data_IF_447211923193
#
_entry.id   IF_447211923193
#
_cell.length_a   1.000
_cell.length_b   1.000
_cell.length_c   1.000
_cell.angle_alpha   90.00
_cell.angle_beta   90.00
_cell.angle_gamma   90.00
#
_symmetry.space_group_name_H-M   'P 1'
#
loop_
_entity.id
_entity.type
_entity.pdbx_description
1 polymer ?
#
# COMPACT_ATOMS: atom_id res chain seq x y z
N UNK A 1 -7.29 -5.75 -13.46
CA UNK A 1 -6.50 -4.58 -14.26
C UNK A 1 -4.56 -4.31 -13.69
N UNK A 2 -5.06 -3.67 -12.50
CA UNK A 2 -3.41 -2.85 -12.17
C UNK A 2 -2.24 -4.21 -11.97
N UNK A 3 -2.79 -5.57 -11.18
CA UNK A 3 -1.82 -6.41 -10.99
C UNK A 3 -1.22 -6.64 -12.21
N UNK A 4 -2.23 -6.95 -13.33
CA UNK A 4 -1.69 -8.05 -14.67
C UNK A 4 -0.70 -6.77 -15.27
N UNK A 5 -1.52 -5.06 -14.99
CA UNK A 5 -0.26 -4.15 -15.86
C UNK A 5 0.64 -4.36 -15.70
N UNK A 6 1.46 -4.41 -13.97
CA UNK A 6 2.61 -4.50 -13.70
C UNK A 6 3.34 -5.58 -13.83
N UNK A 7 2.60 -7.03 -13.74
CA UNK A 7 3.27 -8.30 -14.04
C UNK A 7 3.51 -8.79 -15.54
N UNK A 8 2.85 -7.80 -16.34
CA UNK A 8 3.20 -7.45 -18.13
C UNK A 8 4.58 -7.17 -18.43
N UNK A 9 4.65 -6.29 -17.24
CA UNK A 9 6.37 -5.62 -18.14
C UNK A 9 7.48 -6.47 -16.40
N UNK A 10 7.07 -7.75 -15.54
CA UNK A 10 7.98 -8.48 -15.74
C UNK A 10 8.57 -8.37 -13.96
N UNK A 11 7.62 -7.20 -13.69
CA UNK A 11 7.66 -6.36 -11.64
C UNK A 11 6.79 -7.48 -11.33
N UNK A 12 7.63 -7.93 -10.45
CA UNK A 12 6.44 -8.31 -9.01
C UNK A 12 5.58 -7.61 -8.52
N UNK A 13 4.25 -7.83 -8.02
CA UNK A 13 2.89 -7.27 -7.37
C UNK A 13 3.00 -8.16 -5.83
N UNK A 14 2.88 -6.79 -4.53
CA UNK A 14 2.44 -7.34 -3.63
C UNK A 14 0.99 -6.62 -2.92
N UNK A 15 0.04 -7.66 -2.81
CA UNK A 15 -1.66 -7.49 -2.40
C UNK A 15 -1.42 -7.50 -1.07
N UNK A 16 -2.00 -6.14 -0.55
CA UNK A 16 -1.63 -6.38 0.40
C UNK A 16 -3.18 -5.36 1.11
N UNK A 17 -3.24 -5.18 2.70
CA UNK A 17 -2.85 -6.13 3.75
C UNK A 17 -4.14 -7.24 3.94
N UNK A 18 -3.09 -8.35 3.71
CA UNK A 18 -4.46 -9.41 4.07
C UNK A 18 -4.55 -9.98 5.40
N UNK A 19 -5.67 -9.85 6.09
CA UNK A 19 -6.54 -9.04 5.76
C UNK A 19 -7.31 -8.30 7.34
N UNK A 20 -8.45 -7.62 7.14
CA UNK A 20 -9.59 -7.22 7.83
C UNK A 20 -8.38 -5.83 8.54
N UNK A 21 -7.75 -5.43 8.19
CA UNK A 21 -7.30 -4.06 9.02
C UNK A 21 -8.14 -2.92 8.10
N UNK A 22 -8.94 -2.27 8.90
CA UNK A 22 -10.06 -1.27 9.05
C UNK A 22 -9.99 -0.17 10.04
N UNK A 23 -8.76 -0.55 10.88
CA UNK A 23 -8.43 0.18 12.28
C UNK A 23 -7.38 0.74 12.32
N UNK A 24 -6.81 1.72 12.01
CA UNK A 24 -5.46 2.45 12.20
C UNK A 24 -4.76 2.28 13.84
N UNK A 25 -6.07 3.09 14.52
CA UNK A 25 -5.65 2.93 15.45
C UNK A 25 -5.46 1.77 16.38
N UNK A 26 -4.14 1.52 17.24
CA UNK A 26 -3.94 0.78 18.04
C UNK A 26 -3.65 -0.78 17.12
N UNK A 27 -3.68 -1.11 15.92
CA UNK A 27 -4.08 -2.30 14.93
C UNK A 27 -2.87 -3.00 15.19
N UNK A 28 -1.74 -3.01 16.07
CA UNK A 28 -0.77 -3.97 16.44
C UNK A 28 -1.91 -4.60 17.35
N UNK A 29 -2.91 -4.77 17.54
CA UNK A 29 -3.05 -5.21 18.71
C UNK A 29 -4.89 -5.13 18.99
N UNK A 30 -5.31 -5.06 17.88
CA UNK A 30 -6.30 -4.81 17.35
C UNK A 30 -7.20 -6.45 16.87
N UNK A 31 -8.34 -6.87 17.37
CA UNK A 31 -8.64 -7.98 17.13
C UNK A 31 -10.34 -7.74 16.17
N UNK A 32 -10.36 -7.77 14.91
CA UNK A 32 -11.33 -7.79 14.27
C UNK A 32 -12.10 -9.27 14.20
N UNK A 33 -12.77 -9.09 15.05
CA UNK A 33 -14.03 -10.33 15.57
C UNK A 33 -15.43 -10.16 14.39
N UNK A 34 -15.74 -11.50 14.03
CA UNK A 34 -16.37 -11.50 12.75
C UNK A 34 -16.57 -12.60 12.16
N UNK A 35 -18.02 -12.92 11.84
CA UNK A 35 -18.49 -14.48 11.48
C UNK A 35 -17.73 -15.00 10.28
N UNK A 36 -17.90 -15.87 9.74
CA UNK A 36 -17.51 -16.30 8.19
C UNK A 36 -17.76 -15.67 6.73
N UNK A 37 -19.54 -15.62 7.39
CA UNK A 37 -19.82 -15.06 5.99
C UNK A 37 -19.35 -13.39 5.57
N UNK A 38 -19.43 -12.41 6.70
CA UNK A 38 -19.05 -11.64 6.16
C UNK A 38 -17.34 -11.39 6.28
N UNK A 39 -16.76 -12.08 6.66
CA UNK A 39 -15.34 -12.15 5.91
C UNK A 39 -14.98 -12.73 5.19
N UNK A 40 -15.47 -13.62 4.23
CA UNK A 40 -15.95 -14.41 3.15
C UNK A 40 -16.04 -13.54 2.06
N UNK A 41 -17.81 -12.78 2.33
CA UNK A 41 -18.46 -11.80 1.42
C UNK A 41 -17.90 -10.62 1.01
N UNK A 42 -17.75 -10.20 2.15
CA UNK A 42 -16.59 -8.56 2.28
C UNK A 42 -15.53 -8.86 2.07
N UNK A 43 -14.59 -8.74 3.50
CA UNK A 43 -13.20 -8.34 3.78
C UNK A 43 -12.50 -9.28 2.69
N UNK A 44 -12.51 -10.60 2.42
CA UNK A 44 -11.70 -11.27 1.70
C UNK A 44 -11.98 -11.29 0.26
N UNK A 45 -13.17 -11.00 0.23
CA UNK A 45 -13.56 -11.05 -1.81
C UNK A 45 -12.97 -10.33 -2.64
N UNK A 46 -12.27 -8.85 -2.08
CA UNK A 46 -11.47 -8.46 -3.16
C UNK A 46 -10.06 -9.13 -3.36
N UNK A 47 -9.73 -9.62 -2.21
CA UNK A 47 -8.73 -10.69 -2.33
C UNK A 47 -9.03 -12.35 -2.91
N UNK A 48 -9.66 -12.72 -3.27
CA UNK A 48 -10.21 -13.84 -3.80
C UNK A 48 -10.36 -13.48 -5.19
N UNK A 49 -11.08 -12.30 -5.47
CA UNK A 49 -10.85 -11.87 -7.20
C UNK A 49 -9.30 -11.57 -7.58
N UNK A 50 -8.75 -10.76 -6.95
CA UNK A 50 -7.19 -10.60 -6.77
C UNK A 50 -6.08 -11.77 -7.53
N UNK A 51 -7.12 -13.04 -6.47
CA UNK A 51 -5.58 -14.18 -6.51
C UNK A 51 -5.75 -14.68 -7.59
N UNK A 52 -7.55 -15.39 -8.10
CA UNK A 52 -7.72 -16.04 -8.55
C UNK A 52 -7.47 -15.69 -10.14
N UNK A 53 -7.87 -14.36 -10.95
CA UNK A 53 -7.69 -13.48 -12.00
C UNK A 53 -5.81 -13.44 -12.28
N UNK A 54 -5.51 -12.79 -11.12
CA UNK A 54 -4.38 -12.22 -11.24
C UNK A 54 -2.74 -12.86 -10.89
N UNK A 55 -2.95 -13.92 -10.09
CA UNK A 55 -2.04 -14.54 -9.56
C UNK A 55 -0.52 -13.46 -8.60
N UNK A 56 -0.97 -12.71 -7.82
CA UNK A 56 -0.05 -11.65 -7.42
C UNK A 56 1.29 -12.17 -7.30
N UNK A 57 2.11 -12.00 -7.20
CA UNK A 57 3.14 -12.71 -7.23
C UNK A 57 3.46 -12.87 -5.20
N UNK A 58 3.02 -11.78 -4.65
CA UNK A 58 3.32 -11.60 -3.09
C UNK A 58 1.75 -11.15 -2.72
N UNK A 59 1.72 -11.76 -1.11
CA UNK A 59 0.71 -11.77 -0.49
C UNK A 59 1.53 -10.93 0.94
N UNK A 60 0.95 -9.62 1.26
CA UNK A 60 1.31 -9.32 2.70
C UNK A 60 0.37 -9.36 3.67
N UNK A 61 0.81 -10.40 4.47
CA UNK A 61 -0.50 -10.36 6.02
C UNK A 61 -0.82 -8.69 6.76
N UNK A 62 -1.64 -8.75 7.51
CA UNK A 62 -2.13 -7.95 8.31
C UNK A 62 -1.33 -7.61 9.73
N UNK A 63 -1.11 -6.43 10.12
CA UNK A 63 -1.02 -6.35 11.43
C UNK A 63 -1.85 -7.10 12.63
N UNK A 64 -3.10 -6.45 12.59
CA UNK A 64 -4.16 -7.15 13.25
C UNK A 64 -4.41 -8.47 13.44
N UNK A 65 -5.38 -8.83 14.39
CA UNK A 65 -5.79 -9.89 14.57
C UNK A 65 -6.97 -10.25 13.96
N UNK A 66 -7.83 -11.80 13.41
CA UNK A 66 -8.62 -12.17 13.32
C UNK A 66 -8.61 -12.99 14.29
N UNK A 67 -9.93 -12.98 15.12
CA UNK A 67 -10.73 -13.75 15.75
C UNK A 67 -9.90 -14.45 16.71
N UNK A 68 -8.86 -13.63 17.38
CA UNK A 68 -8.11 -13.77 18.08
C UNK A 68 -6.35 -14.26 17.72
N UNK A 69 -6.39 -14.84 16.65
CA UNK A 69 -5.22 -15.27 15.84
C UNK A 69 -4.16 -13.84 15.13
N UNK A 70 -3.31 -13.46 15.25
CA UNK A 70 -2.49 -12.80 13.99
C UNK A 70 -2.68 -12.45 12.74
N UNK A 71 -2.83 -12.15 11.82
CA UNK A 71 -3.37 -12.73 10.37
C UNK A 71 -1.91 -13.11 9.57
N UNK A 72 -0.95 -13.21 9.96
CA UNK A 72 0.48 -14.08 10.31
C UNK A 72 0.87 -15.37 10.61
N UNK A 73 0.22 -15.54 11.96
CA UNK A 73 0.22 -16.85 12.77
C UNK A 73 -1.52 -17.41 12.46
N UNK A 74 -2.05 -16.93 11.36
CA UNK A 74 -3.68 -17.87 11.21
C UNK A 74 -3.48 -18.73 9.65
N UNK A 75 -3.03 -19.98 9.99
CA UNK A 75 -3.08 -21.05 8.90
C UNK A 75 -4.33 -20.88 8.09
N UNK A 76 -5.84 -21.36 8.69
CA UNK A 76 -6.88 -20.44 7.90
C UNK A 76 -6.88 -19.98 6.80
N UNK A 77 -6.05 -18.59 7.20
CA UNK A 77 -6.10 -17.46 6.09
C UNK A 77 -5.35 -17.62 5.22
N UNK A 78 -3.82 -18.29 5.60
CA UNK A 78 -2.83 -18.07 5.09
C UNK A 78 -2.51 -19.77 3.53
N UNK A 79 -3.09 -20.90 4.84
CA UNK A 79 -2.80 -21.95 4.01
C UNK A 79 -3.95 -22.28 3.14
N UNK A 80 -5.29 -22.84 4.43
CA UNK A 80 -6.59 -23.33 4.04
C UNK A 80 -7.29 -22.24 2.71
N UNK A 81 -7.67 -21.14 3.05
CA UNK A 81 -8.62 -20.17 2.27
C UNK A 81 -7.39 -19.76 0.81
N UNK A 82 -6.17 -19.14 1.45
CA UNK A 82 -5.51 -18.33 0.07
C UNK A 82 -4.98 -19.17 -0.66
N UNK A 83 -4.57 -20.27 0.02
CA UNK A 83 -3.75 -21.64 -1.03
C UNK A 83 -4.27 -22.53 -1.55
N UNK A 84 -4.75 -23.46 -0.19
CA UNK A 84 -5.78 -24.09 -1.06
C UNK A 84 -7.16 -24.07 -1.52
N UNK A 85 -8.35 -23.17 -1.39
CA UNK A 85 -9.64 -22.84 -1.64
C UNK A 85 -9.08 -21.93 -3.01
N UNK A 86 -7.93 -20.65 -2.89
CA UNK A 86 -8.08 -19.71 -4.04
C UNK A 86 -6.76 -20.05 -4.95
N UNK A 87 -6.04 -21.22 -4.89
CA UNK A 87 -5.14 -21.70 -5.61
C UNK A 87 -3.80 -20.52 -5.94
N UNK A 88 -3.23 -19.96 -4.27
CA UNK A 88 -2.31 -18.78 -4.49
C UNK A 88 -0.65 -19.89 -4.80
N UNK A 89 -0.34 -19.19 -5.36
CA UNK A 89 1.21 -20.06 -5.31
C UNK A 89 2.41 -18.96 -5.49
N UNK A 90 2.29 -17.66 -5.08
CA UNK A 90 3.06 -17.04 -4.79
C UNK A 90 3.71 -16.71 -2.99
N UNK A 91 4.37 -15.82 -2.83
CA UNK A 91 5.43 -15.41 -1.51
C UNK A 91 3.87 -15.21 -0.61
N UNK A 92 4.20 -15.07 0.72
CA UNK A 92 3.80 -14.60 1.84
C UNK A 92 4.30 -14.35 2.60
N UNK A 93 4.25 -12.32 2.98
CA UNK A 93 4.88 -12.07 3.70
C UNK A 93 4.44 -11.67 4.76
N UNK A 94 5.24 -11.05 5.83
CA UNK A 94 4.36 -10.21 7.09
C UNK A 94 4.39 -9.31 6.88
N UNK A 95 3.84 -8.35 7.58
CA UNK A 95 3.99 -7.12 7.53
C UNK A 95 4.99 -6.90 8.62
N UNK A 96 5.60 -5.10 8.72
CA UNK A 96 6.26 -5.43 9.46
C UNK A 96 6.59 -5.26 11.05
N UNK A 97 7.41 -6.28 11.69
CA UNK A 97 6.83 -6.67 13.03
C UNK A 97 5.60 -6.80 13.22
N UNK A 98 4.41 -7.63 12.68
CA UNK A 98 3.62 -7.92 12.59
C UNK A 98 3.59 -9.60 13.07
N UNK A 99 2.65 -9.87 13.84
CA UNK A 99 2.67 -11.28 14.62
C UNK A 99 3.37 -11.17 16.48
N UNK A 100 3.88 -12.23 16.81
CA UNK A 100 4.60 -12.52 18.14
C UNK A 100 5.14 -13.62 17.95
N UNK A 101 4.89 -14.57 17.38
CA UNK A 101 5.72 -16.11 17.48
C UNK A 101 5.64 -16.37 15.73
N UNK A 102 7.42 -16.07 15.78
CA UNK A 102 8.03 -16.59 14.39
C UNK A 102 7.43 -18.00 13.65
N UNK A 103 7.91 -18.83 14.70
CA UNK A 103 7.58 -20.51 14.42
C UNK A 103 5.94 -20.64 14.41
N UNK A 104 5.00 -19.89 14.60
CA UNK A 104 3.96 -20.03 14.53
C UNK A 104 3.60 -19.80 13.13
N UNK A 105 3.88 -18.34 12.66
CA UNK A 105 4.38 -17.52 11.38
C UNK A 105 4.31 -18.56 10.43
N UNK A 106 5.64 -19.35 10.02
CA UNK A 106 6.38 -20.26 9.47
C UNK A 106 5.27 -21.49 9.52
N UNK A 107 4.76 -21.74 10.31
CA UNK A 107 3.70 -23.32 10.73
C UNK A 107 2.69 -23.34 10.09
N UNK A 108 2.14 -21.51 10.24
CA UNK A 108 1.05 -20.98 9.78
C UNK A 108 1.10 -20.76 7.99
N UNK A 109 1.99 -21.06 7.19
CA UNK A 109 2.34 -20.72 6.13
C UNK A 109 2.96 -19.23 5.71
N UNK A 110 3.24 -18.47 6.06
CA UNK A 110 3.99 -16.97 6.39
C UNK A 110 5.09 -17.57 5.62
N UNK A 111 5.64 -17.06 4.27
CA UNK A 111 7.37 -17.71 4.28
C UNK A 111 8.23 -16.46 4.22
N UNK A 112 7.76 -15.44 4.82
CA UNK A 112 8.64 -14.50 4.88
C UNK A 112 8.10 -13.52 5.77
N UNK A 113 9.26 -13.28 7.21
CA UNK A 113 8.85 -12.30 8.16
C UNK A 113 9.84 -10.90 7.80
N UNK A 114 9.14 -10.61 7.85
CA UNK A 114 9.39 -8.68 7.98
C UNK A 114 9.55 -8.23 9.02
N UNK A 115 10.83 -7.33 9.44
CA UNK A 115 11.80 -7.26 8.82
C UNK A 115 13.37 -8.18 9.06
N UNK A 116 13.01 -9.57 9.23
CA UNK A 116 14.06 -10.15 9.50
C UNK A 116 15.04 -10.38 10.87
N UNK A 117 14.07 -10.14 12.04
CA UNK A 117 15.17 -9.90 13.33
C UNK A 117 15.14 -10.83 13.78
N UNK A 118 17.10 -10.62 14.03
CA UNK A 118 17.38 -11.64 15.01
C UNK A 118 16.77 -12.82 16.31
N UNK A 119 15.70 -11.89 16.74
CA UNK A 119 15.13 -12.47 17.53
C UNK A 119 13.76 -13.87 16.74
N UNK A 120 13.56 -13.23 15.44
CA UNK A 120 13.05 -14.40 14.90
C UNK A 120 13.71 -15.51 14.27
N UNK A 121 14.97 -14.96 14.26
CA UNK A 121 15.94 -15.79 13.57
C UNK A 121 16.35 -17.34 14.54
N UNK A 122 16.75 -16.78 15.76
CA UNK A 122 17.16 -17.13 16.66
C UNK A 122 15.58 -18.34 17.18
N UNK A 123 14.61 -17.59 17.13
CA UNK A 123 13.59 -18.74 17.43
C UNK A 123 13.21 -19.79 16.55
N UNK A 124 13.58 -19.35 15.31
CA UNK A 124 13.24 -20.68 14.20
C UNK A 124 14.54 -21.49 14.56
N UNK A 125 15.61 -20.91 14.47
CA UNK A 125 16.43 -21.85 14.54
C UNK A 125 16.79 -22.61 15.60
N UNK A 126 16.26 -22.57 17.32
CA UNK A 126 16.04 -23.18 18.44
C UNK A 126 15.02 -24.50 17.82
N UNK A 127 13.66 -23.66 17.21
CA UNK A 127 12.67 -24.55 17.24
C UNK A 127 13.14 -25.89 16.12
N UNK A 128 13.85 -25.63 14.88
CA UNK A 128 14.58 -26.47 14.69
C UNK A 128 15.56 -27.44 14.95
N UNK A 129 16.29 -27.07 16.12
CA UNK A 129 17.16 -27.94 16.46
C UNK A 129 16.51 -28.88 17.81
N UNK A 130 15.22 -28.32 18.34
CA UNK A 130 14.63 -28.69 19.42
C UNK A 130 13.69 -29.76 18.77
N UNK A 131 13.33 -30.37 17.02
CA UNK A 131 12.37 -30.67 16.79
C UNK A 131 11.27 -30.37 16.79
N UNK A 132 10.65 -29.09 17.13
CA UNK A 132 9.13 -28.49 17.85
C UNK A 132 8.81 -27.78 16.15
N UNK A 133 9.91 -27.19 15.33
CA UNK A 133 9.29 -26.98 13.74
C UNK A 133 9.98 -28.25 12.80
N UNK A 134 9.12 -28.81 12.22
CA UNK A 134 9.30 -29.62 11.11
C UNK A 134 10.14 -28.25 9.85
N UNK A 135 11.32 -29.37 9.43
CA UNK A 135 12.00 -28.54 8.72
C UNK A 135 11.47 -28.53 7.20
N UNK A 136 10.27 -29.41 7.23
CA UNK A 136 9.70 -29.67 5.27
C UNK A 136 8.81 -28.17 5.29
N UNK A 137 8.72 -27.97 6.89
CA UNK A 137 7.91 -26.45 6.34
C UNK A 137 8.60 -25.37 6.38
N UNK A 138 9.81 -25.35 7.11
CA UNK A 138 10.90 -24.51 6.65
C UNK A 138 11.07 -24.84 5.10
N UNK A 139 11.23 -25.65 4.49
CA UNK A 139 12.29 -25.66 2.92
C UNK A 139 10.94 -25.30 2.37
N UNK A 140 9.85 -25.40 2.67
CA UNK A 140 8.63 -24.55 1.80
C UNK A 140 8.86 -23.35 1.92
N UNK A 141 9.01 -22.51 2.80
CA UNK A 141 8.85 -21.31 2.73
C UNK A 141 10.32 -20.85 1.88
N UNK A 142 11.48 -21.73 2.36
CA UNK A 142 12.70 -21.07 1.88
C UNK A 142 12.25 -21.50 0.00
N UNK A 143 11.79 -22.41 -0.27
CA UNK A 143 11.69 -22.86 -1.65
C UNK A 143 10.38 -21.69 -1.97
N UNK A 144 9.65 -21.01 -1.88
CA UNK A 144 8.98 -20.79 -2.60
C UNK A 144 9.33 -18.81 -2.28
N UNK A 145 10.21 -18.21 -1.44
CA UNK A 145 11.35 -17.31 -1.37
C UNK A 145 12.32 -17.64 -2.65
N UNK A 146 12.63 -18.75 -2.67
CA UNK A 146 13.48 -18.74 -4.04
C UNK A 146 13.05 -19.09 -5.42
N UNK A 147 12.03 -19.35 -5.36
CA UNK A 147 11.10 -19.14 -6.66
C UNK A 147 10.57 -17.72 -7.19
N UNK A 148 10.20 -16.87 -5.93
CA UNK A 148 10.29 -15.76 -5.87
C UNK A 148 11.11 -14.82 -6.83
N UNK A 149 12.89 -15.05 -6.08
CA UNK A 149 13.91 -14.32 -6.56
C UNK A 149 14.29 -14.93 -7.80
N UNK A 150 13.96 -15.51 -8.47
CA UNK A 150 14.34 -16.49 -9.68
C UNK A 150 13.15 -15.64 -11.25
N UNK A 151 12.15 -15.35 -10.27
CA UNK A 151 11.35 -14.35 -11.56
C UNK A 151 11.58 -12.63 -11.33
N UNK A 152 12.88 -12.46 -10.45
CA UNK A 152 13.25 -11.26 -10.57
C UNK A 152 14.22 -10.91 -12.07
N UNK A 153 13.60 -9.70 -11.92
CA UNK A 153 14.93 -8.87 -13.31
C UNK A 153 16.62 -9.20 -12.50
N UNK A 154 16.31 -8.96 -11.32
CA UNK A 154 17.87 -8.85 -10.91
C UNK A 154 18.44 -10.40 -11.32
N UNK A 155 17.98 -11.44 -10.91
CA UNK A 155 17.94 -12.60 -11.15
C UNK A 155 18.64 -13.20 -12.94
N UNK A 156 17.70 -12.23 -13.33
CA UNK A 156 18.12 -12.52 -14.73
C UNK A 156 18.68 -12.01 -15.55
N UNK A 157 19.74 -11.00 -14.68
CA UNK A 157 20.59 -10.50 -15.05
C UNK A 157 20.38 -8.87 -15.83
N UNK A 158 18.76 -8.88 -15.93
CA UNK A 158 18.30 -7.40 -16.32
C UNK A 158 19.74 -6.75 -15.92
N UNK A 159 19.55 -5.10 -17.23
CA UNK A 159 20.76 -4.28 -16.97
C UNK A 159 19.51 -2.61 -17.00
N UNK A 160 19.35 -2.12 -15.64
CA UNK A 160 18.75 -1.23 -14.90
C UNK A 160 19.36 0.45 -16.02
N UNK A 161 18.65 1.12 -16.80
CA UNK A 161 19.16 2.36 -17.51
C UNK A 161 19.31 3.14 -15.58
N UNK A 162 20.64 3.93 -15.62
CA UNK A 162 20.17 4.71 -14.51
C UNK A 162 19.68 6.33 -14.85
N UNK A 163 18.84 6.57 -15.69
CA UNK A 163 18.36 7.50 -16.26
C UNK A 163 16.83 7.19 -16.34
N UNK A 164 16.11 7.96 -15.19
CA UNK A 164 14.65 7.70 -15.68
C UNK A 164 14.03 8.69 -16.43
N UNK A 165 13.56 8.80 -17.52
CA UNK A 165 12.64 10.37 -18.58
C UNK A 165 11.42 10.41 -17.22
N UNK A 166 11.68 11.50 -16.17
CA UNK A 166 10.71 11.96 -14.87
C UNK A 166 9.96 12.63 -15.72
N UNK A 167 9.90 13.62 -16.93
CA UNK A 167 9.00 14.28 -17.81
C UNK A 167 7.99 13.54 -18.65
N UNK A 168 8.15 12.18 -19.09
CA UNK A 168 7.65 11.40 -19.34
C UNK A 168 6.44 10.80 -18.68
N UNK A 169 7.24 10.59 -17.21
CA UNK A 169 6.00 9.76 -15.99
C UNK A 169 5.25 10.77 -15.68
N UNK A 170 5.95 12.37 -15.51
CA UNK A 170 4.69 13.07 -15.57
C UNK A 170 4.00 13.48 -15.81
N UNK A 171 4.15 13.16 -17.26
CA UNK A 171 2.79 13.45 -18.24
C UNK A 171 1.84 12.32 -18.24
N UNK A 172 2.26 11.02 -18.21
CA UNK A 172 1.27 9.81 -17.59
C UNK A 172 0.94 9.63 -16.84
N UNK A 173 1.70 10.06 -15.75
CA UNK A 173 0.83 10.54 -14.25
C UNK A 173 -0.39 11.48 -13.78
N UNK A 174 -0.09 12.88 -14.76
CA UNK A 174 -1.30 13.66 -15.28
C UNK A 174 -2.81 12.77 -15.65
N UNK A 175 -2.10 12.04 -16.95
CA UNK A 175 -3.20 11.82 -17.82
C UNK A 175 -4.05 10.81 -17.15
N UNK A 176 -3.35 10.07 -16.00
CA UNK A 176 -3.93 8.61 -15.22
C UNK A 176 -4.98 9.62 -14.28
N UNK A 177 -3.99 10.76 -13.75
CA UNK A 177 -4.73 11.50 -12.78
C UNK A 177 -5.84 11.79 -13.07
N UNK A 178 -6.17 13.03 -14.11
CA UNK A 178 -7.44 13.17 -15.14
C UNK A 178 -8.35 12.84 -15.15
N UNK A 179 -8.12 11.04 -15.75
CA UNK A 179 -8.46 9.95 -16.09
C UNK A 179 -9.66 8.93 -14.27
N UNK A 180 -8.60 9.37 -13.49
CA UNK A 180 -9.74 8.96 -12.31
C UNK A 180 -10.31 9.63 -11.56
N UNK A 181 -10.85 10.57 -11.76
CA UNK A 181 -11.29 11.73 -11.73
C UNK A 181 -12.82 11.85 -11.89
N UNK A 182 -13.63 11.29 -10.92
CA UNK A 182 -15.30 11.45 -11.04
C UNK A 182 -15.72 12.46 -10.72
N UNK A 183 -16.71 12.83 -11.55
CA UNK A 183 -17.50 14.38 -11.35
C UNK A 183 -18.84 13.31 -10.62
N UNK A 184 -19.52 13.14 -9.45
CA UNK A 184 -20.70 12.96 -8.96
C UNK A 184 -21.55 13.49 -9.41
N UNK A 185 -21.54 15.02 -9.27
CA UNK A 185 -23.07 15.84 -9.17
C UNK A 185 -22.15 17.00 -9.98
N UNK A 186 -22.62 17.52 -11.15
CA UNK A 186 -22.40 18.75 -11.87
C UNK A 186 -24.04 19.67 -12.05
N UNK A 187 -24.13 20.70 -11.36
CA UNK A 187 -25.31 21.42 -11.48
C UNK A 187 -25.14 22.54 -12.59
N UNK A 188 -24.64 22.33 -13.93
CA UNK A 188 -24.24 22.78 -14.96
C UNK A 188 -22.68 24.21 -14.33
N UNK A 189 -22.19 23.80 -13.59
CA UNK A 189 -20.73 24.48 -13.24
C UNK A 189 -19.62 24.30 -13.92
N UNK A 190 -19.45 23.05 -14.54
CA UNK A 190 -18.37 22.62 -15.04
C UNK A 190 -19.08 21.73 -16.71
N UNK A 191 -18.30 22.37 -17.23
CA UNK A 191 -17.03 22.93 -17.51
C UNK A 191 -17.44 24.63 -17.17
N UNK A 192 -16.31 25.24 -16.81
CA UNK A 192 -16.55 26.61 -16.31
C UNK A 192 -16.57 27.42 -17.60
N UNK A 193 -17.64 28.63 -17.91
CA UNK A 193 -17.81 28.90 -18.85
C UNK A 193 -16.62 29.83 -19.28
N UNK A 194 -16.54 29.93 -20.66
CA UNK A 194 -15.14 30.38 -21.50
C UNK A 194 -14.43 31.84 -20.95
N UNK A 195 -15.53 32.60 -20.63
CA UNK A 195 -15.84 34.22 -20.06
C UNK A 195 -15.12 33.89 -18.49
N UNK A 196 -14.42 32.52 -17.57
CA UNK A 196 -14.32 32.90 -16.79
C UNK A 196 -12.97 32.93 -16.29
N UNK A 197 -12.42 34.06 -16.27
CA UNK A 197 -10.90 33.53 -15.93
C UNK A 197 -9.87 33.66 -14.49
N UNK A 198 -11.09 34.26 -13.53
CA UNK A 198 -10.37 34.75 -12.10
C UNK A 198 -11.59 33.54 -11.18
N UNK A 199 -10.49 32.85 -10.33
CA UNK A 199 -11.58 32.14 -9.38
C UNK A 199 -10.78 32.07 -7.72
N UNK A 200 -11.89 31.74 -7.49
CA UNK A 200 -11.54 31.91 -5.68
C UNK A 200 -11.57 30.47 -5.17
N UNK A 201 -10.10 30.02 -4.01
CA UNK A 201 -9.93 29.03 -3.59
C UNK A 201 -10.28 28.90 -1.99
N UNK A 202 -11.01 27.71 -1.75
CA UNK A 202 -11.35 27.42 -0.05
C UNK A 202 -10.59 26.12 0.32
N UNK A 203 -10.07 26.47 1.30
CA UNK A 203 -9.53 25.38 1.99
C UNK A 203 -8.17 25.61 2.48
N UNK A 204 -7.75 25.19 3.08
CA UNK A 204 -6.00 25.39 3.20
C UNK A 204 -5.36 24.43 2.79
N UNK A 205 -5.59 23.09 1.80
CA UNK A 205 -4.89 22.19 1.49
C UNK A 205 -5.24 22.63 -0.12
N UNK A 206 -5.89 23.37 -0.55
CA UNK A 206 -5.77 24.16 -1.95
C UNK A 206 -5.02 25.05 -1.91
N UNK A 207 -3.84 25.18 -0.98
CA UNK A 207 -2.73 26.44 -1.47
C UNK A 207 -1.65 26.17 -1.13
N UNK A 208 -1.82 25.04 0.38
CA UNK A 208 -1.01 24.17 0.65
C UNK A 208 -0.62 22.81 0.63
N UNK A 209 -0.57 21.99 -0.52
CA UNK A 209 -0.93 20.49 -0.95
C UNK A 209 -0.18 19.49 -0.22
N UNK A 210 -1.18 18.17 0.59
CA UNK A 210 -0.49 17.29 1.16
C UNK A 210 -0.23 16.04 0.49
N UNK A 211 0.73 16.27 -0.46
CA UNK A 211 1.19 15.70 -1.92
C UNK A 211 1.62 13.89 -1.66
N UNK A 212 1.56 13.63 -0.13
CA UNK A 212 1.68 12.52 0.03
C UNK A 212 1.45 11.85 1.52
N UNK A 213 1.08 11.15 2.04
CA UNK A 213 0.79 10.21 2.98
C UNK A 213 2.27 10.39 3.81
N UNK A 214 1.72 9.74 5.80
CA UNK A 214 2.47 9.78 6.61
C UNK A 214 2.87 8.24 5.66
N UNK A 215 4.37 8.08 6.80
CA UNK A 215 4.79 6.48 7.21
C UNK A 215 5.37 6.04 5.53
N UNK A 216 5.45 5.04 5.44
CA UNK A 216 5.98 4.69 3.82
C UNK A 216 5.13 5.23 2.64
N UNK A 217 4.45 5.26 2.41
CA UNK A 217 3.62 5.91 1.81
C UNK A 217 4.05 7.52 1.27
N UNK A 218 4.97 8.27 2.30
CA UNK A 218 5.38 9.74 1.88
C UNK A 218 7.16 9.42 1.26
N UNK A 219 7.39 8.27 1.20
CA UNK A 219 8.87 8.02 0.56
C UNK A 219 9.08 8.28 -0.51
N UNK A 220 8.17 8.79 -1.82
CA UNK A 220 8.14 8.50 -3.55
C UNK A 220 7.82 9.82 -3.46
N UNK A 221 7.86 11.12 -2.76
CA UNK A 221 7.85 12.21 -3.02
C UNK A 221 8.75 12.59 -4.36
N UNK A 222 8.07 13.17 -5.45
CA UNK A 222 8.90 13.37 -6.62
C UNK A 222 9.15 14.94 -6.44
N UNK A 223 9.97 15.02 -7.54
CA UNK A 223 10.74 16.39 -7.82
C UNK A 223 10.05 17.63 -7.44
N UNK A 224 9.15 17.60 -8.00
CA UNK A 224 8.32 18.62 -7.44
C UNK A 224 6.70 18.52 -7.45
N UNK A 225 5.76 19.21 -6.83
CA UNK A 225 4.65 19.25 -6.40
C UNK A 225 4.06 20.30 -7.01
N UNK A 226 2.93 20.22 -8.02
CA UNK A 226 1.72 21.21 -8.58
C UNK A 226 0.40 21.49 -7.77
N UNK A 227 0.84 22.67 -7.25
CA UNK A 227 -0.46 22.95 -6.41
C UNK A 227 -2.15 23.17 -7.05
N UNK A 228 -3.12 23.11 -6.54
CA UNK A 228 -4.21 23.42 -7.16
C UNK A 228 -3.94 24.92 -7.28
N UNK A 229 -3.41 26.22 -6.67
CA UNK A 229 -2.79 27.37 -7.42
C UNK A 229 -2.21 27.30 -8.70
N UNK A 230 -0.92 26.30 -8.59
CA UNK A 230 -0.02 26.40 -9.85
C UNK A 230 -0.82 25.63 -11.01
N UNK A 231 -1.56 25.16 -10.47
CA UNK A 231 -2.95 23.64 -11.74
C UNK A 231 -2.91 24.73 -12.26
N UNK A 232 -4.23 25.68 -11.88
CA UNK A 232 -5.15 26.85 -12.13
C UNK A 232 -4.54 27.80 -12.69
N UNK A 233 -3.33 28.04 -12.53
CA UNK A 233 -2.72 29.31 -13.15
C UNK A 233 -1.67 28.53 -14.64
N UNK A 234 -1.32 27.54 -14.32
CA UNK A 234 -1.07 27.01 -15.79
C UNK A 234 -2.27 26.76 -16.47
N UNK A 235 -3.51 26.24 -16.40
CA UNK A 235 -4.52 26.41 -17.15
C UNK A 235 -5.16 27.35 -17.52
N UNK A 236 -4.49 29.02 -17.40
CA UNK A 236 -4.51 30.24 -17.98
C UNK A 236 -6.17 31.33 -16.43
N UNK A 237 -6.11 30.33 -15.31
CA UNK A 237 -6.52 31.10 -14.75
C UNK A 237 -6.10 32.24 -13.99
N UNK A 238 -6.72 32.80 -12.76
CA UNK A 238 -6.15 33.76 -12.31
C UNK A 238 -6.86 33.37 -10.95
N UNK A 239 -6.38 33.07 -9.69
CA UNK A 239 -6.40 33.33 -8.23
C UNK A 239 -6.52 33.92 -7.50
N UNK A 240 -7.75 34.61 -6.56
CA UNK A 240 -8.23 35.89 -5.84
C UNK A 240 -6.88 35.99 -5.28
N UNK A 241 -6.52 37.32 -5.13
CA UNK A 241 -5.29 37.39 -4.33
C UNK A 241 -5.29 37.79 -3.02
N UNK A 242 -6.78 38.17 -2.78
CA UNK A 242 -6.53 38.47 -1.58
C UNK A 242 -6.96 37.18 -0.50
N UNK A 243 -7.97 36.55 -0.90
CA UNK A 243 -8.18 35.51 -0.33
C UNK A 243 -7.00 34.32 -0.37
N UNK A 244 -5.92 34.06 -1.43
CA UNK A 244 -4.63 33.66 -1.47
C UNK A 244 -4.01 34.16 -0.42
N UNK A 245 -3.34 35.92 0.08
CA UNK A 245 -3.07 36.36 0.87
C UNK A 245 -3.70 35.53 2.32
N UNK A 246 -5.12 35.59 2.73
CA UNK A 246 -5.43 35.33 3.89
C UNK A 246 -5.06 34.06 4.32
N UNK A 247 -5.28 32.91 3.70
CA UNK A 247 -4.94 31.76 3.63
C UNK A 247 -3.36 32.02 3.84
N UNK A 248 -2.42 31.85 3.36
CA UNK A 248 -0.81 32.32 3.26
C UNK A 248 -1.16 32.52 4.86
N UNK A 249 -1.83 34.09 5.27
CA UNK A 249 -1.42 34.25 6.67
C UNK A 249 -1.63 33.45 7.90
N UNK A 250 -3.22 32.79 7.67
CA UNK A 250 -3.87 31.96 8.62
C UNK A 250 -2.72 30.46 8.73
N UNK A 251 -1.93 29.92 7.50
CA UNK A 251 -1.69 29.08 7.87
C UNK A 251 -0.16 29.22 8.71
N UNK A 252 0.62 30.42 8.36
CA UNK A 252 1.70 30.88 8.80
C UNK A 252 1.59 31.32 10.30
N UNK A 253 0.68 31.64 10.69
CA UNK A 253 0.01 31.83 12.29
C UNK A 253 -0.42 30.91 12.91
N UNK A 254 -0.99 29.81 12.29
CA UNK A 254 -1.03 28.09 12.66
C UNK A 254 0.08 27.19 13.24
N UNK A 255 1.40 27.33 11.76
CA UNK A 255 2.38 26.77 12.30
C UNK A 255 3.12 27.29 13.94
N UNK A 256 2.90 28.74 13.86
CA UNK A 256 3.80 29.78 14.63
C UNK A 256 2.80 28.90 15.99
N UNK A 257 1.89 28.51 16.16
CA UNK A 257 0.46 28.56 17.49
C UNK A 257 1.07 26.90 17.39
N UNK A 258 1.31 25.78 16.60
CA UNK A 258 0.99 24.45 16.74
C UNK A 258 2.83 24.58 17.07
N UNK A 259 3.52 24.71 16.54
CA UNK A 259 5.07 24.40 16.51
C UNK A 259 6.01 26.38 16.83
N UNK A 260 5.53 26.55 18.45
CA UNK A 260 6.11 28.04 18.88
C UNK A 260 7.78 27.68 18.73
N UNK A 261 8.24 26.45 18.83
CA UNK A 261 9.72 26.15 18.96
C UNK A 261 10.50 25.82 17.50
N UNK A 262 9.99 25.71 15.99
CA UNK A 262 10.06 25.68 15.26
C UNK A 262 10.05 23.95 14.93
#
# INVERSE_FOLDING_TARGET
AYINGIQSRGTGTCLKHFAVNNQETNRNNNDSRLTQRPLRELYLKCFEIAVKESQPWSVMTAYNKVNGKYTCEDRELTEDILRDEWGFKGLVMSDWNAGKDAVTSIVAGNDMLQPGQDRQYKAILKAVESGTLDLALLDRSVKRVLEFVVKSHTFAGYEYPNKTDLEAHAQVDREIGAEGIVLLDNKQALPMAAGIKKVALYGTTSYDMVPAGMGFGSTGIGYYTVSMVEGLRNAGYTVDKELLNRYKKHMADEQKRLFPHG
#
